data_IF_032942371247
#
_entry.id   IF_032942371247
#
_cell.length_a   1.000
_cell.length_b   1.000
_cell.length_c   1.000
_cell.angle_alpha   90.00
_cell.angle_beta   90.00
_cell.angle_gamma   90.00
#
_symmetry.space_group_name_H-M   'P 1'
#
loop_
_entity.id
_entity.type
_entity.pdbx_description
1 polymer ?
#
# COMPACT_ATOMS: atom_id res chain seq x y z
N UNK A 1 0.75 29.46 -21.06
CA UNK A 1 -0.87 29.62 -21.06
C UNK A 1 -1.13 28.83 -20.63
N UNK A 2 -1.73 28.66 -19.09
CA UNK A 2 -2.51 27.38 -18.22
C UNK A 2 -3.46 26.51 -19.18
N UNK A 3 -3.68 25.41 -19.36
CA UNK A 3 -5.18 25.24 -19.50
C UNK A 3 -6.00 24.68 -18.25
N UNK A 4 -7.06 25.15 -18.07
CA UNK A 4 -7.88 24.84 -16.58
C UNK A 4 -9.16 23.70 -17.60
N UNK A 5 -9.43 22.53 -16.90
CA UNK A 5 -10.62 21.89 -16.34
C UNK A 5 -10.22 20.42 -15.64
N UNK A 6 -10.96 20.17 -14.55
CA UNK A 6 -10.52 19.22 -13.52
C UNK A 6 -11.14 17.76 -14.69
N UNK A 7 -10.49 16.89 -14.87
CA UNK A 7 -11.04 15.88 -15.80
C UNK A 7 -12.50 14.75 -15.44
N UNK A 8 -13.31 15.70 -16.82
CA UNK A 8 -14.54 15.06 -16.51
C UNK A 8 -15.81 15.73 -15.76
N UNK A 9 -15.23 17.13 -15.17
CA UNK A 9 -16.12 18.30 -14.89
C UNK A 9 -16.29 19.36 -15.74
N UNK A 10 -15.21 19.68 -16.44
CA UNK A 10 -15.10 21.19 -17.57
C UNK A 10 -14.37 20.64 -19.07
N UNK A 11 -14.97 21.57 -19.65
CA UNK A 11 -14.48 21.16 -21.35
C UNK A 11 -12.47 22.23 -20.77
N UNK A 12 -11.80 21.63 -20.71
CA UNK A 12 -10.29 22.36 -20.93
C UNK A 12 -10.28 23.70 -21.56
N UNK A 13 -10.20 24.77 -21.09
CA UNK A 13 -10.24 26.28 -21.67
C UNK A 13 -9.05 27.50 -21.12
N UNK A 14 -8.17 27.75 -22.27
CA UNK A 14 -7.28 28.77 -21.98
C UNK A 14 -7.54 29.42 -20.88
N UNK A 15 -6.91 29.11 -19.58
CA UNK A 15 -6.75 30.23 -19.11
C UNK A 15 -6.14 31.58 -19.42
N UNK A 16 -6.48 32.59 -19.39
CA UNK A 16 -5.91 33.99 -19.59
C UNK A 16 -4.69 34.13 -18.72
N UNK A 17 -4.13 33.01 -17.65
CA UNK A 17 -3.30 33.28 -16.81
C UNK A 17 -1.76 32.45 -17.26
N UNK A 18 -0.33 33.54 -17.06
CA UNK A 18 0.31 32.47 -16.67
C UNK A 18 0.99 31.93 -16.10
N UNK A 19 1.36 30.80 -16.17
CA UNK A 19 2.28 29.51 -14.76
C UNK A 19 3.31 30.56 -14.58
N UNK A 20 3.46 30.17 -13.31
CA UNK A 20 4.61 30.82 -12.50
C UNK A 20 5.51 29.85 -12.43
N UNK A 21 4.94 28.65 -11.53
CA UNK A 21 5.36 27.18 -10.96
C UNK A 21 4.54 25.89 -11.16
N UNK A 22 4.96 24.71 -11.28
CA UNK A 22 3.97 24.17 -11.21
C UNK A 22 4.53 23.64 -9.52
N UNK A 23 3.48 22.81 -8.60
CA UNK A 23 3.51 21.94 -7.67
C UNK A 23 4.19 20.87 -7.71
N UNK A 24 5.19 20.92 -6.73
CA UNK A 24 6.09 19.80 -5.60
C UNK A 24 5.34 18.34 -5.34
N UNK A 25 6.14 17.68 -4.76
CA UNK A 25 5.65 16.20 -4.43
C UNK A 25 5.00 16.20 -3.25
N UNK A 26 4.71 17.77 -2.56
CA UNK A 26 4.15 17.44 -1.52
C UNK A 26 2.60 18.24 -1.88
N UNK A 27 2.10 18.66 -2.90
CA UNK A 27 0.94 19.22 -4.12
C UNK A 27 0.17 18.10 -4.30
N UNK A 28 -0.85 18.23 -4.92
CA UNK A 28 -2.03 17.64 -5.54
C UNK A 28 -1.39 17.59 -7.01
N UNK A 29 -1.29 16.48 -7.90
CA UNK A 29 -0.95 16.25 -9.42
C UNK A 29 -1.57 18.03 -9.79
N UNK A 30 -1.17 18.23 -10.86
CA UNK A 30 -1.74 19.67 -11.28
C UNK A 30 -1.82 21.04 -11.00
N UNK A 31 -1.79 20.99 -9.34
CA UNK A 31 -1.40 22.12 -8.63
C UNK A 31 -0.62 22.93 -9.27
N UNK A 32 -0.92 24.36 -9.61
CA UNK A 32 -0.30 25.07 -10.43
C UNK A 32 -0.08 26.50 -9.87
N UNK A 33 0.85 27.28 -9.58
CA UNK A 33 0.59 28.58 -9.16
C UNK A 33 0.89 29.52 -10.29
N UNK A 34 0.17 30.22 -10.02
CA UNK A 34 0.33 31.44 -11.04
C UNK A 34 1.05 32.79 -11.02
N UNK A 35 1.09 33.80 -12.03
CA UNK A 35 2.12 34.59 -11.83
C UNK A 35 1.63 36.17 -11.32
N UNK A 36 0.02 35.88 -11.03
CA UNK A 36 -1.08 36.68 -10.52
C UNK A 36 -0.84 36.46 -8.84
N UNK A 37 -0.30 35.62 -8.14
CA UNK A 37 -0.31 35.39 -6.82
C UNK A 37 -1.14 34.20 -6.38
N UNK A 38 -2.08 33.39 -7.41
CA UNK A 38 -3.03 32.82 -7.74
C UNK A 38 -2.54 31.44 -7.65
N UNK A 39 -3.16 30.57 -7.24
CA UNK A 39 -3.37 28.89 -7.51
C UNK A 39 -4.36 28.21 -8.21
N UNK A 40 -4.79 27.04 -9.31
CA UNK A 40 -5.05 26.34 -8.90
C UNK A 40 -4.68 24.94 -9.70
N UNK A 41 -5.58 24.66 -10.89
CA UNK A 41 -5.06 22.92 -11.60
C UNK A 41 -4.95 23.26 -12.92
N UNK A 42 -4.13 23.08 -13.40
CA UNK A 42 -3.24 23.21 -14.93
C UNK A 42 -2.65 21.83 -15.64
N UNK A 43 -3.35 21.28 -16.84
CA UNK A 43 -2.83 19.76 -17.40
C UNK A 43 -1.42 20.28 -18.00
N UNK A 44 -0.99 21.33 -18.15
CA UNK A 44 0.55 21.05 -18.34
C UNK A 44 1.25 20.98 -16.76
N UNK A 45 0.16 21.39 -16.01
CA UNK A 45 1.11 21.27 -14.70
C UNK A 45 1.09 19.34 -13.94
N UNK A 46 0.06 19.09 -14.48
CA UNK A 46 -0.34 17.55 -14.12
C UNK A 46 0.84 16.84 -14.93
N UNK A 47 0.95 17.32 -16.15
CA UNK A 47 1.79 16.28 -17.17
C UNK A 47 3.55 16.40 -16.41
N UNK A 48 3.67 17.40 -16.42
CA UNK A 48 5.01 17.68 -15.51
C UNK A 48 5.91 17.16 -14.36
N UNK A 49 4.31 17.18 -13.26
CA UNK A 49 4.14 16.39 -12.12
C UNK A 49 4.46 14.92 -11.81
N UNK A 50 3.35 14.51 -13.34
CA UNK A 50 3.37 13.01 -13.22
C UNK A 50 4.75 12.58 -14.29
N UNK A 51 5.69 13.44 -14.53
CA UNK A 51 6.63 12.96 -15.57
C UNK A 51 7.80 12.60 -14.78
N UNK A 52 7.61 13.18 -13.52
CA UNK A 52 8.35 13.52 -12.40
C UNK A 52 8.20 12.75 -11.22
N UNK A 53 6.96 12.11 -11.46
CA UNK A 53 6.62 11.29 -9.89
C UNK A 53 7.22 9.61 -10.60
N UNK A 54 8.35 9.20 -9.53
CA UNK A 54 8.49 8.34 -8.88
C UNK A 54 7.65 7.42 -8.04
N UNK A 55 7.08 6.67 -7.98
CA UNK A 55 5.68 5.54 -7.79
C UNK A 55 6.74 5.12 -5.99
N UNK A 56 6.55 5.39 -4.66
CA UNK A 56 7.39 4.68 -3.67
C UNK A 56 7.03 3.01 -3.93
N UNK A 57 8.52 2.64 -4.15
CA UNK A 57 8.26 1.23 -3.95
C UNK A 57 7.69 1.06 -2.54
N UNK A 58 7.21 0.41 -2.22
CA UNK A 58 6.60 -0.29 -1.38
C UNK A 58 7.64 -2.00 -1.02
N UNK A 59 7.98 -2.18 0.10
CA UNK A 59 8.55 -3.95 -0.18
C UNK A 59 7.16 -4.39 0.11
N UNK A 60 7.01 -5.32 -0.91
CA UNK A 60 6.21 -6.42 -0.73
C UNK A 60 6.55 -7.31 0.54
N UNK A 61 5.73 -7.44 1.32
CA UNK A 61 5.80 -7.92 2.72
C UNK A 61 5.15 -9.63 2.71
N UNK A 62 6.15 -10.33 2.53
CA UNK A 62 5.92 -11.92 2.14
C UNK A 62 5.67 -12.87 3.34
N UNK A 63 4.16 -12.78 3.56
CA UNK A 63 3.55 -13.03 4.33
C UNK A 63 3.20 -14.60 4.98
N UNK A 64 3.66 -15.46 3.55
CA UNK A 64 3.92 -16.73 3.49
C UNK A 64 5.32 -17.14 3.73
N UNK A 65 6.44 -16.46 3.51
CA UNK A 65 7.77 -16.34 4.26
C UNK A 65 7.73 -16.31 5.29
N UNK A 66 7.32 -15.27 5.84
CA UNK A 66 6.97 -15.24 7.65
C UNK A 66 6.05 -16.26 8.50
N UNK A 67 5.23 -16.92 7.86
CA UNK A 67 5.03 -18.03 8.42
C UNK A 67 5.27 -18.53 8.66
N UNK A 68 6.29 -19.34 7.30
CA UNK A 68 7.49 -20.21 7.57
C UNK A 68 8.33 -20.08 8.44
N UNK A 69 9.20 -18.94 8.58
CA UNK A 69 10.11 -18.87 9.45
C UNK A 69 9.67 -19.08 11.27
N UNK A 70 8.58 -18.19 11.27
CA UNK A 70 7.82 -18.47 12.40
C UNK A 70 7.51 -20.12 12.36
N UNK A 71 6.85 -21.27 11.72
CA UNK A 71 6.51 -22.30 11.81
C UNK A 71 8.08 -23.36 12.56
N UNK A 72 9.09 -23.00 11.84
CA UNK A 72 10.45 -23.09 11.90
C UNK A 72 11.21 -23.01 13.20
N UNK A 73 10.89 -21.75 13.81
CA UNK A 73 11.45 -21.45 15.06
C UNK A 73 10.60 -21.95 16.27
N UNK A 74 9.31 -22.10 16.25
CA UNK A 74 8.50 -22.65 17.53
C UNK A 74 8.81 -24.43 16.78
N UNK A 75 8.82 -24.81 15.99
CA UNK A 75 9.12 -26.38 16.40
C UNK A 75 10.51 -26.76 16.73
N UNK A 76 11.68 -25.53 15.99
CA UNK A 76 12.83 -26.15 16.93
C UNK A 76 12.81 -26.02 18.47
N UNK A 77 11.75 -25.29 19.10
CA UNK A 77 11.90 -25.43 20.44
C UNK A 77 10.54 -25.94 21.23
N UNK A 78 9.68 -26.50 19.84
CA UNK A 78 8.06 -27.23 20.95
C UNK A 78 8.17 -28.92 20.28
N UNK A 79 8.12 -29.60 21.27
CA UNK A 79 7.51 -30.90 20.49
C UNK A 79 6.47 -30.97 19.55
N UNK A 80 6.38 -31.54 18.23
CA UNK A 80 5.70 -31.58 17.08
C UNK A 80 4.53 -32.69 18.20
N UNK A 81 3.15 -32.02 18.44
CA UNK A 81 2.48 -32.83 19.26
C UNK A 81 1.78 -34.07 18.24
N UNK A 82 1.50 -35.08 18.90
CA UNK A 82 1.07 -36.26 17.71
C UNK A 82 -0.46 -36.13 17.84
N UNK A 83 -1.12 -36.48 16.32
CA UNK A 83 -2.36 -36.73 16.31
C UNK A 83 -2.97 -37.66 17.15
N UNK A 84 -3.96 -37.26 18.02
CA UNK A 84 -4.46 -38.50 19.08
C UNK A 84 -6.06 -38.58 18.09
N UNK A 85 -6.39 -39.56 17.58
CA UNK A 85 -8.00 -39.97 17.15
C UNK A 85 -9.27 -39.63 17.67
N UNK A 86 -8.69 -40.43 19.61
CA UNK A 86 -9.45 -40.30 20.67
C UNK A 86 -10.09 -38.86 21.07
N UNK A 87 -9.49 -37.71 21.10
CA UNK A 87 -9.32 -36.69 21.41
C UNK A 87 -9.97 -35.41 20.11
N UNK A 88 -10.86 -34.96 21.30
CA UNK A 88 -12.00 -33.72 20.75
C UNK A 88 -11.77 -32.71 19.63
N UNK A 89 -9.80 -32.04 19.76
CA UNK A 89 -9.04 -31.39 19.00
C UNK A 89 -8.04 -32.00 18.35
N UNK A 90 -8.02 -33.39 18.12
CA UNK A 90 -6.83 -34.22 17.61
C UNK A 90 -5.82 -34.25 18.05
N UNK A 91 -5.50 -33.78 19.65
CA UNK A 91 -4.32 -33.81 20.00
C UNK A 91 -4.43 -34.59 21.58
N UNK A 92 -3.64 -35.00 21.93
CA UNK A 92 -3.63 -35.79 23.13
C UNK A 92 -4.01 -34.64 24.61
N UNK A 93 -4.79 -34.99 25.76
CA UNK A 93 -4.82 -34.03 26.50
C UNK A 93 -3.80 -33.47 27.37
N UNK A 94 -2.66 -34.09 27.09
CA UNK A 94 -1.73 -33.35 27.81
C UNK A 94 -0.68 -32.52 26.81
N UNK A 95 -1.11 -32.34 25.86
CA UNK A 95 -0.30 -31.69 24.92
C UNK A 95 -0.05 -30.08 24.65
N UNK A 96 0.50 -28.93 24.82
CA UNK A 96 0.58 -28.02 24.46
C UNK A 96 0.36 -27.75 22.56
N UNK A 97 -0.79 -26.93 22.81
CA UNK A 97 -1.25 -26.73 21.79
C UNK A 97 -1.06 -25.51 21.25
N UNK A 98 0.49 -25.98 19.92
CA UNK A 98 0.78 -25.13 18.85
C UNK A 98 0.07 -23.60 18.51
N UNK A 99 0.47 -22.81 18.26
CA UNK A 99 -0.49 -21.41 17.86
C UNK A 99 -1.61 -21.93 16.76
N UNK A 100 -2.72 -20.76 16.42
CA UNK A 100 -3.49 -21.22 15.95
C UNK A 100 -3.07 -20.87 14.23
N UNK A 101 -2.07 -20.30 14.36
CA UNK A 101 -2.13 -19.48 12.75
C UNK A 101 -0.86 -21.10 11.79
N UNK A 102 0.06 -21.85 13.23
CA UNK A 102 0.17 -23.06 13.04
C UNK A 102 -0.53 -24.52 12.75
N UNK A 103 -2.11 -24.34 12.89
CA UNK A 103 -3.19 -25.01 12.82
C UNK A 103 -3.99 -25.26 11.75
N UNK A 104 -4.52 -23.44 11.61
CA UNK A 104 -5.53 -23.65 10.64
C UNK A 104 -5.31 -22.37 9.67
N UNK A 105 -5.96 -22.96 8.42
CA UNK A 105 -5.36 -22.30 7.24
C UNK A 105 -5.57 -20.95 7.10
N UNK A 106 -4.97 -20.08 6.97
CA UNK A 106 -5.49 -18.76 6.37
C UNK A 106 -5.41 -17.49 7.63
N UNK A 107 -4.96 -18.29 8.47
CA UNK A 107 -4.69 -17.72 9.92
C UNK A 107 -3.07 -16.80 9.83
N UNK A 108 -3.07 -15.48 9.84
CA UNK A 108 -1.00 -15.29 9.50
C UNK A 108 -0.85 -15.72 11.43
N UNK A 109 0.54 -16.01 10.98
CA UNK A 109 1.72 -15.40 12.00
C UNK A 109 2.02 -14.38 12.17
#
# INVERSE_FOLDING_TARGET
MGYTAAPGQERPHCLGKQIASCGTSVHEFGTTFFTDGTSGWTQTCDTQMRANYVPPTYETFDQDAYNQEFADEYWRTHPKPTFNPDSADGYGPDQELPPACLRLQGVDC
#
